data_IF_832878479644
#
_entry.id   IF_832878479644
#
_cell.length_a   1.000
_cell.length_b   1.000
_cell.length_c   1.000
_cell.angle_alpha   90.00
_cell.angle_beta   90.00
_cell.angle_gamma   90.00
#
_symmetry.space_group_name_H-M   'P 1'
#
loop_
_entity.id
_entity.type
_entity.pdbx_description
1 polymer ?
#
# COMPACT_ATOMS: atom_id res chain seq x y z
N UNK A 1 60.31 -4.67 -4.72
CA UNK A 1 59.36 -3.67 -4.38
C UNK A 1 57.62 -3.74 -5.01
N UNK A 2 57.53 -4.96 -5.40
CA UNK A 2 56.18 -5.64 -5.71
C UNK A 2 55.74 -6.13 -4.06
N UNK A 3 56.23 -7.22 -3.85
CA UNK A 3 56.21 -8.06 -1.87
C UNK A 3 55.28 -7.26 -0.95
N UNK A 4 55.90 -5.83 -1.19
CA UNK A 4 55.45 -5.24 0.14
C UNK A 4 53.44 -4.28 -0.19
N UNK A 5 53.44 -4.53 -1.15
CA UNK A 5 52.09 -4.01 -1.69
C UNK A 5 50.56 -4.60 -1.27
N UNK A 6 51.28 -6.43 -1.45
CA UNK A 6 50.39 -7.24 -1.62
C UNK A 6 50.21 -7.59 0.09
N UNK A 7 51.47 -7.28 0.66
CA UNK A 7 50.80 -7.77 2.30
C UNK A 7 49.92 -6.67 3.01
N UNK A 8 50.50 -5.40 2.62
CA UNK A 8 49.76 -4.50 2.89
C UNK A 8 47.49 -4.49 2.32
N UNK A 9 47.55 -4.81 1.35
CA UNK A 9 46.30 -5.08 0.72
C UNK A 9 46.09 -6.22 1.37
N UNK A 10 46.35 -7.81 1.89
CA UNK A 10 45.75 -8.62 2.43
C UNK A 10 45.37 -7.96 4.44
N UNK A 11 46.39 -6.96 4.55
CA UNK A 11 46.25 -6.26 6.05
C UNK A 11 44.48 -5.78 6.11
N UNK A 12 44.77 -4.87 4.85
CA UNK A 12 43.16 -4.19 5.15
C UNK A 12 42.32 -4.93 4.97
N UNK A 13 41.56 -5.44 4.02
CA UNK A 13 41.30 -6.77 3.98
C UNK A 13 40.50 -7.61 5.51
N UNK A 14 41.75 -7.94 6.20
CA UNK A 14 41.20 -8.48 7.44
C UNK A 14 40.32 -7.36 8.15
N UNK A 15 41.38 -6.48 8.22
CA UNK A 15 40.88 -5.36 9.58
C UNK A 15 39.38 -4.80 9.30
N UNK A 16 39.14 -4.86 7.48
CA UNK A 16 37.60 -4.53 7.47
C UNK A 16 36.55 -5.73 7.53
N UNK A 17 36.97 -7.14 7.28
CA UNK A 17 36.22 -8.21 7.79
C UNK A 17 35.83 -8.66 9.28
N UNK A 18 37.07 -8.01 10.25
CA UNK A 18 35.99 -8.04 11.40
C UNK A 18 35.80 -6.53 11.64
N UNK A 19 35.64 -5.55 10.85
CA UNK A 19 34.85 -4.55 11.07
C UNK A 19 33.22 -5.00 10.90
N UNK A 20 33.56 -5.28 9.49
CA UNK A 20 31.85 -6.22 9.02
C UNK A 20 31.33 -6.87 9.94
N UNK A 21 31.76 -8.03 10.77
CA UNK A 21 31.16 -8.93 11.35
C UNK A 21 31.00 -8.09 12.78
N UNK A 22 31.56 -7.45 13.20
CA UNK A 22 30.78 -6.40 14.66
C UNK A 22 29.50 -5.75 14.15
N UNK A 23 29.75 -5.61 12.75
CA UNK A 23 28.66 -4.51 12.34
C UNK A 23 27.37 -5.23 12.11
N UNK A 24 27.37 -6.52 11.67
CA UNK A 24 26.34 -7.33 11.17
C UNK A 24 25.90 -7.71 12.43
N UNK A 25 26.92 -8.46 13.48
CA UNK A 25 26.67 -8.62 14.77
C UNK A 25 25.74 -8.50 15.56
N UNK A 26 25.93 -6.67 15.36
CA UNK A 26 25.23 -5.90 16.70
C UNK A 26 23.79 -5.29 15.87
N UNK A 27 23.76 -5.33 14.49
CA UNK A 27 22.69 -4.14 14.08
C UNK A 27 21.43 -5.33 13.74
N UNK A 28 21.65 -6.79 14.31
CA UNK A 28 20.20 -7.33 14.43
C UNK A 28 19.36 -7.08 15.14
N UNK A 29 19.61 -6.86 16.45
CA UNK A 29 18.85 -6.65 17.24
C UNK A 29 18.49 -5.47 17.18
N UNK A 30 18.62 -4.16 17.24
CA UNK A 30 18.53 -2.72 16.70
C UNK A 30 17.46 -2.75 15.55
N UNK A 31 17.80 -3.18 14.82
CA UNK A 31 16.75 -3.33 13.37
C UNK A 31 15.27 -4.49 13.84
N UNK A 32 15.52 -5.58 14.31
CA UNK A 32 14.45 -6.29 15.40
C UNK A 32 13.44 -4.65 16.11
N UNK A 33 13.91 -4.49 16.72
CA UNK A 33 13.87 -3.24 18.46
C UNK A 33 13.27 -2.40 16.93
N UNK A 34 13.41 -1.42 15.70
CA UNK A 34 12.70 -0.88 15.32
C UNK A 34 11.41 -1.14 14.26
N UNK A 35 11.33 -2.21 13.65
CA UNK A 35 10.28 -2.85 13.50
C UNK A 35 9.27 -3.51 13.90
N UNK A 36 9.59 -3.84 15.34
CA UNK A 36 8.57 -3.99 16.60
C UNK A 36 8.01 -2.26 16.96
N UNK A 37 9.10 -1.86 16.98
CA UNK A 37 8.48 -0.37 17.67
C UNK A 37 7.40 0.53 15.92
N UNK A 38 7.82 -0.03 15.46
CA UNK A 38 7.05 0.55 13.69
C UNK A 38 6.12 -0.15 13.41
N UNK A 39 6.12 -1.23 13.58
CA UNK A 39 4.51 -2.40 13.71
C UNK A 39 3.54 -1.84 15.01
N UNK A 40 4.03 -1.71 16.17
CA UNK A 40 3.67 -1.07 17.20
C UNK A 40 2.82 0.57 16.88
N UNK A 41 3.50 1.00 16.79
CA UNK A 41 3.56 2.53 16.43
C UNK A 41 2.22 2.46 15.18
N UNK A 42 2.50 1.79 13.95
CA UNK A 42 1.04 1.62 13.28
C UNK A 42 -0.28 0.74 13.48
N UNK A 43 -0.34 -0.18 14.36
CA UNK A 43 -1.20 -0.46 15.52
C UNK A 43 -2.09 0.36 16.30
N UNK A 44 -0.97 1.12 16.98
CA UNK A 44 -1.51 2.06 18.05
C UNK A 44 -2.29 3.67 16.93
N UNK A 45 -1.85 3.94 15.86
CA UNK A 45 -1.94 4.71 15.07
C UNK A 45 -4.04 4.08 14.68
N UNK A 46 -3.65 3.05 13.65
CA UNK A 46 -4.74 2.03 13.54
C UNK A 46 -5.82 1.98 15.10
N UNK A 47 -5.75 1.86 16.30
CA UNK A 47 -6.43 1.60 17.63
C UNK A 47 -6.67 3.25 17.66
N UNK A 48 -6.28 4.33 17.40
CA UNK A 48 -7.02 5.54 17.76
C UNK A 48 -7.96 6.17 16.60
N UNK A 49 -7.60 5.62 15.66
CA UNK A 49 -9.22 5.62 14.63
C UNK A 49 -10.33 3.89 14.97
N UNK A 50 -11.31 4.69 15.68
CA UNK A 50 -11.92 3.23 15.97
C UNK A 50 -13.05 2.46 15.08
N UNK A 51 -13.12 3.03 13.52
CA UNK A 51 -13.34 2.53 12.36
C UNK A 51 -12.70 1.03 11.71
N UNK A 52 -11.58 1.43 12.46
CA UNK A 52 -10.96 0.90 11.16
C UNK A 52 -10.74 -1.15 11.29
N UNK A 53 -10.88 -1.78 12.88
CA UNK A 53 -11.18 -2.94 12.36
C UNK A 53 -12.13 -3.50 11.98
N UNK A 54 -13.31 -2.66 12.58
CA UNK A 54 -14.86 -3.27 10.95
C UNK A 54 -14.69 -3.44 9.68
N UNK A 55 -13.85 -1.97 9.89
CA UNK A 55 -13.54 -1.73 8.25
C UNK A 55 -12.38 -2.71 7.79
N UNK A 56 -11.25 -3.14 8.36
CA UNK A 56 -10.43 -4.07 8.10
C UNK A 56 -10.88 -5.39 7.61
N UNK A 57 -11.89 -6.00 8.39
CA UNK A 57 -12.56 -7.20 8.39
C UNK A 57 -13.50 -7.19 7.15
N UNK A 58 -14.29 -5.83 6.93
CA UNK A 58 -15.22 -5.97 5.73
C UNK A 58 -14.04 -5.95 4.32
N UNK A 59 -13.28 -5.00 4.20
CA UNK A 59 -12.17 -5.00 3.44
C UNK A 59 -11.35 -6.36 3.19
N UNK A 60 -11.19 -7.04 4.06
CA UNK A 60 -10.09 -8.35 4.12
C UNK A 60 -11.17 -9.28 3.58
N UNK A 61 -12.62 -9.77 4.12
CA UNK A 61 -13.64 -10.10 3.44
C UNK A 61 -14.83 -9.89 1.67
N UNK A 62 -14.38 -8.19 1.83
CA UNK A 62 -15.36 -8.35 0.10
C UNK A 62 -14.11 -7.34 0.08
N UNK A 63 -13.88 -7.46 -1.48
CA UNK A 63 -12.96 -7.09 -2.49
C UNK A 63 -12.99 -5.45 -2.84
N UNK A 64 -11.88 -4.93 -2.96
CA UNK A 64 -11.79 -3.45 -3.71
C UNK A 64 -12.11 -2.14 -2.13
N UNK A 65 -11.31 -1.41 -1.89
CA UNK A 65 -10.72 -0.62 -1.32
C UNK A 65 -11.37 0.72 -1.59
N UNK A 66 -11.72 1.96 -1.65
CA UNK A 66 -12.48 3.14 -2.06
C UNK A 66 -11.49 3.59 -2.67
N UNK A 67 -10.21 3.69 -2.40
CA UNK A 67 -8.62 4.72 -2.80
C UNK A 67 -8.44 3.51 -4.41
N UNK A 68 -8.15 2.05 -3.77
CA UNK A 68 -8.73 1.28 -5.32
C UNK A 68 -10.01 1.55 -6.53
N UNK A 69 -10.86 1.91 -5.87
CA UNK A 69 -11.48 2.29 -6.76
C UNK A 69 -11.61 3.46 -7.27
N UNK A 70 -11.27 4.54 -6.60
CA UNK A 70 -10.68 5.74 -7.24
C UNK A 70 -10.00 6.11 -8.41
N UNK A 71 -8.76 4.73 -8.16
CA UNK A 71 -7.36 4.80 -9.17
C UNK A 71 -8.22 4.00 -10.17
N UNK A 72 -8.94 3.00 -10.30
CA UNK A 72 -9.21 2.36 -11.35
C UNK A 72 -10.27 2.96 -12.31
N UNK A 73 -10.92 3.98 -11.92
CA UNK A 73 -11.74 5.04 -12.18
C UNK A 73 -11.27 6.70 -12.98
N UNK A 74 -10.11 6.42 -12.00
CA UNK A 74 -9.04 7.60 -12.46
C UNK A 74 -9.71 8.72 -12.02
N UNK A 75 -10.43 8.88 -11.15
CA UNK A 75 -11.07 10.17 -10.27
C UNK A 75 -10.23 10.37 -9.07
N UNK A 76 -10.83 12.04 -8.92
CA UNK A 76 -9.84 12.78 -7.40
C UNK A 76 -11.16 12.53 -5.97
N UNK A 77 -10.38 12.87 -5.16
CA UNK A 77 -11.36 12.39 -3.73
C UNK A 77 -12.56 13.27 -3.91
N UNK A 78 -12.95 13.98 -4.82
CA UNK A 78 -13.92 15.17 -4.53
C UNK A 78 -14.70 15.11 -5.87
N UNK A 79 -14.53 14.11 -6.87
CA UNK A 79 -15.38 14.00 -8.26
C UNK A 79 -16.57 13.89 -8.09
N UNK A 80 -17.88 14.67 -8.40
CA UNK A 80 -18.72 14.37 -8.11
C UNK A 80 -19.50 13.21 -8.97
N UNK A 81 -20.44 12.65 -8.38
CA UNK A 81 -21.45 11.25 -8.90
C UNK A 81 -21.15 11.26 -10.14
N UNK A 82 -21.75 12.61 -11.32
CA UNK A 82 -22.17 12.34 -12.29
C UNK A 82 -20.73 12.36 -13.48
N UNK A 83 -19.09 12.68 -12.44
CA UNK A 83 -18.27 12.47 -13.40
C UNK A 83 -17.98 11.37 -13.01
N UNK A 84 -17.94 10.37 -11.96
CA UNK A 84 -17.55 9.10 -12.03
C UNK A 84 -18.06 8.13 -12.91
N UNK A 85 -19.56 8.50 -13.14
CA UNK A 85 -20.37 7.93 -13.92
C UNK A 85 -19.86 8.18 -15.31
N UNK A 86 -19.71 9.18 -15.94
CA UNK A 86 -18.98 9.36 -17.08
C UNK A 86 -17.49 8.94 -17.62
N UNK A 87 -16.75 8.42 -16.40
CA UNK A 87 -15.68 7.73 -16.19
C UNK A 87 -16.21 6.11 -16.73
N UNK A 88 -16.76 6.09 -15.80
CA UNK A 88 -17.42 4.58 -16.15
C UNK A 88 -17.69 4.27 -17.34
N UNK A 89 -18.89 4.56 -17.71
CA UNK A 89 -19.33 4.39 -18.90
C UNK A 89 -17.88 4.54 -20.07
N UNK A 90 -17.05 5.29 -20.65
CA UNK A 90 -16.10 5.58 -21.01
C UNK A 90 -15.18 4.48 -21.24
N UNK A 91 -14.88 4.16 -19.66
CA UNK A 91 -13.57 2.55 -19.66
C UNK A 91 -14.92 1.23 -20.09
N UNK A 92 -15.60 1.37 -19.43
CA UNK A 92 -16.69 0.00 -19.77
C UNK A 92 -16.89 -0.14 -21.22
N UNK A 93 -17.29 1.06 -22.63
CA UNK A 93 -17.30 0.91 -23.54
C UNK A 93 -16.04 0.38 -24.17
N UNK A 94 -14.59 1.28 -23.80
CA UNK A 94 -13.42 0.67 -24.39
C UNK A 94 -12.81 -0.57 -23.70
N UNK A 95 -13.49 -1.09 -22.49
CA UNK A 95 -13.28 -2.24 -22.15
C UNK A 95 -14.06 -3.52 -22.38
N UNK A 96 -15.11 -3.17 -23.31
CA UNK A 96 -16.13 -4.32 -23.47
C UNK A 96 -15.66 -4.58 -25.35
N UNK A 97 -15.25 -3.48 -26.26
CA UNK A 97 -14.61 -4.08 -27.73
C UNK A 97 -13.18 -4.40 -26.83
N UNK A 98 -12.25 -4.28 -26.50
CA UNK A 98 -10.88 -5.00 -26.25
C UNK A 98 -10.32 -5.54 -25.53
N UNK A 99 -11.30 -5.70 -24.16
CA UNK A 99 -10.75 -6.11 -22.57
C UNK A 99 -11.24 -7.31 -21.93
N UNK A 100 -10.97 -7.90 -21.44
CA UNK A 100 -10.98 -8.93 -20.19
C UNK A 100 -12.23 -8.90 -19.81
N UNK A 101 -13.50 -9.97 -19.56
CA UNK A 101 -14.05 -9.94 -18.56
C UNK A 101 -13.60 -9.45 -16.82
N UNK A 102 -12.31 -10.03 -16.68
CA UNK A 102 -12.00 -9.33 -15.36
C UNK A 102 -11.66 -7.94 -14.87
N UNK A 103 -11.12 -7.33 -16.16
CA UNK A 103 -11.18 -5.86 -15.80
C UNK A 103 -12.26 -5.39 -16.49
N UNK A 104 -13.46 -6.12 -17.01
CA UNK A 104 -14.93 -5.76 -16.27
C UNK A 104 -15.06 -5.59 -15.40
N UNK A 105 -15.17 -6.67 -14.57
CA UNK A 105 -15.24 -7.50 -13.46
C UNK A 105 -14.95 -5.96 -12.16
N UNK A 106 -13.49 -5.95 -12.82
CA UNK A 106 -13.19 -4.82 -11.71
C UNK A 106 -13.34 -2.95 -12.05
N UNK A 107 -13.65 -2.68 -12.88
CA UNK A 107 -14.74 -1.83 -13.09
C UNK A 107 -15.95 -1.47 -12.82
N UNK A 108 -16.65 -2.41 -12.62
CA UNK A 108 -18.15 -2.23 -12.06
C UNK A 108 -17.87 -2.32 -10.61
N UNK A 109 -16.84 -3.05 -9.80
CA UNK A 109 -16.82 -3.22 -8.75
C UNK A 109 -16.45 -2.53 -7.85
N UNK A 110 -15.38 -1.37 -8.55
CA UNK A 110 -14.99 -0.01 -8.17
C UNK A 110 -16.53 0.73 -8.43
N UNK A 111 -17.17 0.91 -9.17
CA UNK A 111 -18.73 1.90 -9.55
C UNK A 111 -19.29 1.55 -8.43
N UNK A 112 -19.60 -0.04 -7.95
CA UNK A 112 -20.74 -0.51 -6.60
C UNK A 112 -20.19 0.05 -5.44
N UNK A 113 -18.35 0.68 -5.30
CA UNK A 113 -17.83 0.70 -4.17
C UNK A 113 -18.66 2.09 -3.71
N UNK A 114 -18.07 2.96 -5.12
CA UNK A 114 -18.12 4.46 -4.82
C UNK A 114 -19.85 4.88 -4.81
N UNK A 115 -20.59 3.95 -5.14
CA UNK A 115 -22.04 4.26 -5.22
C UNK A 115 -22.26 4.16 -3.60
N UNK A 116 -21.90 3.05 -3.04
CA UNK A 116 -21.95 2.29 -1.60
C UNK A 116 -21.66 4.18 -0.45
N UNK A 117 -19.97 4.09 -0.78
CA UNK A 117 -19.72 5.32 0.02
C UNK A 117 -20.52 6.60 -0.07
N UNK A 118 -20.90 7.21 -1.71
CA UNK A 118 -21.83 8.18 -1.99
C UNK A 118 -23.30 7.89 -0.64
N UNK A 119 -23.75 6.84 -1.05
CA UNK A 119 -24.89 6.64 -0.46
C UNK A 119 -24.91 6.86 0.96
N UNK A 120 -23.74 6.01 1.93
CA UNK A 120 -23.62 6.40 3.28
C UNK A 120 -23.14 7.76 3.84
N UNK A 121 -22.20 8.59 3.07
CA UNK A 121 -22.07 9.77 3.25
C UNK A 121 -23.10 10.68 3.03
N UNK A 122 -24.55 10.31 2.08
CA UNK A 122 -25.72 11.17 1.85
C UNK A 122 -26.48 10.80 3.07
N UNK A 123 -26.19 9.61 4.07
CA UNK A 123 -27.21 9.33 5.03
C UNK A 123 -26.91 9.73 6.64
N UNK A 124 -24.99 10.24 6.94
CA UNK A 124 -24.25 10.64 7.56
C UNK A 124 -25.47 11.90 7.88
N UNK A 125 -26.15 12.65 7.03
CA UNK A 125 -26.59 14.40 7.77
C UNK A 125 -27.64 13.79 8.56
N UNK A 126 -28.19 13.22 8.90
CA UNK A 126 -29.23 12.70 10.43
C UNK A 126 -28.92 12.01 11.50
N UNK A 127 -28.22 12.68 12.42
CA UNK A 127 -27.92 12.08 13.55
C UNK A 127 -27.50 13.17 14.81
#
# INVERSE_FOLDING_TARGET
>A
MVCCATTFYFSINLAGRILFQLIVAGSGVVARAFVQAYRQALTNASKSGVAQETIQNSIRKAGMTEKEARLILGVSDGSSFEEILKKYNALFENNHKNGSFYIQSKVQRAKELLEKVYQENGQGKSG
#
